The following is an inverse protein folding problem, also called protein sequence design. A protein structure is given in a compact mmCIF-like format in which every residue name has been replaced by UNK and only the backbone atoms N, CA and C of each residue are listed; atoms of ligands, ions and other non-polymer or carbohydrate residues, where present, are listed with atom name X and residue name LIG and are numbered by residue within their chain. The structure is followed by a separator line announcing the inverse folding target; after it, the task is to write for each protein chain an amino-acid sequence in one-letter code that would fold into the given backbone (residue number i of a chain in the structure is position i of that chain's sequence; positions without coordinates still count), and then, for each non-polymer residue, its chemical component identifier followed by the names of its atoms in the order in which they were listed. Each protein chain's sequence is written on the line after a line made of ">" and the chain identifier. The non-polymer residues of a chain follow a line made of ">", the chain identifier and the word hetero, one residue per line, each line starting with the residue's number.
data_IF_324791888620
#
_entry.id   IF_324791888620
#
_cell.length_a   1.000
_cell.length_b   1.000
_cell.length_c   1.000
_cell.angle_alpha   90.00
_cell.angle_beta   90.00
_cell.angle_gamma   90.00
#
_symmetry.space_group_name_H-M   'P 1'
#
loop_
_entity.id
_entity.type
_entity.pdbx_description
1 polymer ?
#
# COMPACT_ATOMS: atom_id res chain seq x y z
N UNK A 1 9.08 18.45 29.07
CA UNK A 1 10.15 19.28 28.24
C UNK A 1 11.47 18.37 28.50
N UNK A 2 12.24 18.46 29.55
CA UNK A 2 13.84 17.84 29.97
C UNK A 2 13.81 16.20 29.36
N UNK A 3 12.75 15.26 29.77
CA UNK A 3 12.48 13.79 29.18
C UNK A 3 11.80 13.77 26.97
N UNK A 4 11.23 15.02 27.21
CA UNK A 4 10.53 15.10 25.77
C UNK A 4 11.83 15.06 25.07
N UNK A 5 12.69 16.15 25.01
CA UNK A 5 14.56 16.28 25.10
C UNK A 5 15.20 14.93 24.73
N UNK A 6 15.17 14.27 25.83
CA UNK A 6 15.91 13.15 26.00
C UNK A 6 14.88 12.02 24.97
N UNK A 7 14.16 11.60 25.20
CA UNK A 7 13.61 10.56 23.93
C UNK A 7 14.12 10.77 22.74
N UNK A 8 14.11 12.18 22.36
CA UNK A 8 13.69 13.02 20.82
C UNK A 8 15.59 12.17 20.72
N UNK A 9 16.55 12.58 21.23
CA UNK A 9 17.97 12.41 20.97
C UNK A 9 18.14 11.01 21.04
N UNK A 10 17.42 10.07 21.73
CA UNK A 10 17.34 8.73 21.12
C UNK A 10 16.73 7.77 19.70
N UNK A 11 15.85 8.89 18.95
CA UNK A 11 15.64 8.42 17.88
C UNK A 11 16.77 8.16 16.49
N UNK A 12 15.85 6.69 15.72
CA UNK A 12 17.56 6.87 15.16
C UNK A 12 16.51 6.41 13.57
N UNK A 13 15.53 6.45 13.49
CA UNK A 13 14.63 6.51 12.23
C UNK A 13 13.43 6.91 12.74
N UNK A 14 12.96 7.48 11.09
CA UNK A 14 11.75 7.97 11.48
C UNK A 14 10.73 7.63 10.07
N UNK A 15 9.53 7.35 10.43
CA UNK A 15 8.67 6.36 9.10
C UNK A 15 7.65 7.53 8.74
N UNK A 16 7.31 8.22 7.77
CA UNK A 16 6.11 9.00 7.49
C UNK A 16 5.80 7.83 6.23
N UNK A 17 4.12 8.47 6.96
CA UNK A 17 3.49 8.35 5.98
C UNK A 17 3.02 9.15 4.54
N UNK A 18 2.66 9.09 3.32
CA UNK A 18 2.60 9.89 2.13
C UNK A 18 1.08 10.52 2.47
N UNK A 19 0.09 9.97 1.67
CA UNK A 19 -1.16 10.18 1.82
C UNK A 19 -1.85 10.92 3.11
N UNK A 20 -1.91 12.42 3.28
CA UNK A 20 -2.32 13.49 4.12
C UNK A 20 -1.26 13.33 4.93
N UNK A 21 0.02 13.01 4.95
CA UNK A 21 1.25 13.28 6.16
C UNK A 21 2.00 14.01 5.14
N UNK A 22 2.63 13.52 3.73
CA UNK A 22 3.55 14.38 3.00
C UNK A 22 3.49 14.94 1.82
N UNK A 23 1.80 14.41 1.74
CA UNK A 23 1.00 14.73 0.66
C UNK A 23 -0.50 14.93 1.03
N UNK A 24 -0.63 16.68 0.74
CA UNK A 24 -2.29 16.48 1.01
C UNK A 24 -3.01 15.65 -0.14
N UNK A 25 -4.14 14.91 -0.23
CA UNK A 25 -4.43 14.25 -0.59
C UNK A 25 -5.31 14.28 -1.96
N UNK A 26 -6.44 15.89 -1.23
CA UNK A 26 -7.56 16.72 -2.05
C UNK A 26 -6.97 17.40 -3.00
N UNK A 27 -5.41 17.91 -2.90
CA UNK A 27 -5.14 19.34 -3.83
C UNK A 27 -3.69 18.40 -4.34
N UNK A 28 -3.20 17.17 -3.85
CA UNK A 28 -2.10 16.63 -4.41
C UNK A 28 -0.63 17.81 -4.08
N UNK A 29 -0.77 18.57 -2.80
CA UNK A 29 0.53 18.88 -2.75
C UNK A 29 1.58 18.51 -1.75
N UNK A 30 2.61 18.94 -2.35
CA UNK A 30 3.98 18.21 -1.49
C UNK A 30 4.86 19.38 -1.13
N UNK A 31 4.98 19.60 -0.19
CA UNK A 31 5.63 21.06 0.74
C UNK A 31 7.07 20.87 0.47
N UNK A 32 7.39 22.16 -0.39
CA UNK A 32 8.33 22.39 -0.56
C UNK A 32 9.78 22.55 0.06
N UNK A 33 9.68 21.88 1.26
CA UNK A 33 10.19 22.10 2.31
C UNK A 33 10.66 20.86 2.85
N UNK A 34 10.39 19.58 2.34
CA UNK A 34 10.32 18.32 2.11
C UNK A 34 11.95 17.95 1.79
N UNK A 35 12.52 18.43 1.01
CA UNK A 35 14.00 17.53 0.75
C UNK A 35 14.99 18.12 1.62
N UNK A 36 14.94 19.77 2.14
CA UNK A 36 15.46 20.12 3.13
C UNK A 36 15.15 19.97 4.85
N UNK A 37 14.03 19.08 4.99
CA UNK A 37 14.08 18.19 5.96
C UNK A 37 14.79 16.62 6.33
N UNK A 38 13.95 15.73 5.07
CA UNK A 38 15.00 14.66 4.78
C UNK A 38 16.57 15.13 4.56
N UNK A 39 17.29 15.95 4.24
CA UNK A 39 18.57 16.56 4.16
C UNK A 39 18.98 16.69 5.27
N UNK A 40 18.10 17.11 6.60
CA UNK A 40 18.36 18.34 7.76
C UNK A 40 18.89 16.60 8.73
N UNK A 41 17.39 15.33 8.25
CA UNK A 41 17.29 14.24 9.18
C UNK A 41 18.63 13.45 8.79
N UNK A 42 18.65 13.33 7.85
CA UNK A 42 20.40 12.36 6.94
C UNK A 42 21.19 13.33 7.53
N UNK A 43 21.67 14.41 8.08
CA UNK A 43 23.24 15.09 8.15
C UNK A 43 23.11 14.76 9.98
N UNK A 44 21.89 14.73 10.61
CA UNK A 44 21.98 14.27 11.96
C UNK A 44 21.97 12.63 12.27
N UNK A 45 22.56 12.28 11.16
CA UNK A 45 22.29 10.36 11.62
C UNK A 45 21.59 9.68 11.90
N UNK A 46 19.86 10.61 11.32
CA UNK A 46 18.41 9.73 11.41
C UNK A 46 18.17 9.54 10.41
N UNK A 47 17.46 8.22 10.12
CA UNK A 47 17.61 7.34 9.09
C UNK A 47 16.04 7.98 8.71
N UNK A 48 15.57 7.50 7.67
CA UNK A 48 14.33 7.84 7.07
C UNK A 48 13.77 6.86 6.47
N UNK A 49 12.26 6.70 6.80
CA UNK A 49 11.35 5.46 5.94
C UNK A 49 9.95 5.70 5.86
N UNK A 50 9.98 6.13 4.46
CA UNK A 50 8.16 5.52 3.93
C UNK A 50 7.79 4.49 4.64
N UNK A 51 6.25 4.89 4.92
CA UNK A 51 5.39 3.84 5.46
C UNK A 51 3.64 3.83 5.17
N UNK A 52 3.76 3.10 3.58
CA UNK A 52 2.21 3.26 2.72
C UNK A 52 1.15 2.63 2.53
N UNK A 53 0.05 2.32 2.54
CA UNK A 53 -0.68 1.28 1.97
C UNK A 53 -0.27 1.85 -0.10
N UNK A 54 0.39 2.05 0.12
CA UNK A 54 0.71 2.08 -1.95
C UNK A 54 2.11 0.97 -1.73
N UNK A 55 2.12 0.52 -3.27
CA UNK A 55 3.24 -0.08 -3.20
C UNK A 55 4.04 0.68 -4.06
N UNK A 56 5.52 0.02 -4.48
CA UNK A 56 6.68 0.74 -4.65
C UNK A 56 6.62 1.89 -6.06
N UNK A 57 6.15 1.31 -6.76
CA UNK A 57 5.58 1.72 -8.48
C UNK A 57 4.84 2.42 -8.48
N UNK A 58 3.65 2.67 -7.39
CA UNK A 58 2.68 3.98 -7.11
C UNK A 58 3.38 5.05 -6.16
N UNK A 59 4.24 4.84 -4.96
CA UNK A 59 4.88 5.87 -4.68
C UNK A 59 5.31 6.75 -5.80
N UNK A 60 4.43 8.25 -5.59
CA UNK A 60 5.30 9.63 -6.44
C UNK A 60 6.13 9.80 -6.25
N UNK A 61 7.42 9.98 -7.85
CA UNK A 61 8.77 10.47 -8.34
C UNK A 61 9.09 11.34 -6.81
N UNK A 62 8.37 12.39 -6.52
CA UNK A 62 9.31 13.46 -5.68
C UNK A 62 9.26 12.77 -4.20
N UNK A 63 8.18 11.68 -3.42
CA UNK A 63 8.91 11.14 -2.91
C UNK A 63 9.68 10.37 -2.25
N UNK A 64 9.84 9.59 -4.04
CA UNK A 64 11.01 8.54 -3.79
C UNK A 64 12.66 9.44 -3.98
N UNK A 65 12.53 10.59 -4.57
CA UNK A 65 13.70 11.37 -4.71
C UNK A 65 13.99 12.47 -3.54
N UNK A 66 13.55 12.17 -2.38
CA UNK A 66 13.61 12.52 -1.10
C UNK A 66 14.79 11.46 -0.62
N UNK A 67 15.00 10.47 -1.33
CA UNK A 67 16.16 9.17 -0.77
C UNK A 67 15.58 8.71 0.37
N UNK A 68 14.72 7.63 0.60
CA UNK A 68 14.48 7.78 2.26
C UNK A 68 15.46 6.14 1.91
N UNK A 69 15.87 5.71 3.57
CA UNK A 69 16.54 4.46 3.82
C UNK A 69 15.59 3.42 3.13
N UNK A 70 14.66 3.82 3.63
CA UNK A 70 13.67 2.22 3.72
C UNK A 70 12.61 2.73 3.56
N UNK A 71 11.45 1.43 2.57
CA UNK A 71 9.85 1.99 2.02
C UNK A 71 9.59 0.80 2.16
N UNK A 72 8.37 1.04 3.72
CA UNK A 72 7.60 -0.21 3.92
C UNK A 72 6.08 0.12 3.75
N UNK A 73 5.96 -0.99 2.56
CA UNK A 73 4.77 -0.45 1.30
C UNK A 73 3.70 -1.43 1.76
N UNK A 74 2.52 -1.48 0.74
CA UNK A 74 1.58 -2.30 0.49
C UNK A 74 1.55 -2.81 2.23
N UNK A 75 1.11 -1.90 3.30
CA UNK A 75 0.57 -1.52 4.17
C UNK A 75 1.09 -2.42 4.87
N UNK A 76 2.70 -2.79 5.27
CA UNK A 76 3.95 -3.43 5.76
C UNK A 76 4.08 -4.56 5.11
N UNK A 77 3.21 -5.15 4.29
CA UNK A 77 3.63 -6.45 3.35
C UNK A 77 4.73 -6.55 2.81
N UNK A 78 5.38 -5.80 2.51
CA UNK A 78 6.79 -5.30 1.64
C UNK A 78 7.64 -4.33 1.87
N UNK A 79 8.57 -4.68 2.24
CA UNK A 79 9.86 -3.88 3.05
C UNK A 79 11.19 -4.33 2.36
N UNK A 80 11.63 -2.71 1.52
CA UNK A 80 12.89 -2.66 0.41
C UNK A 80 13.57 -1.79 0.91
N UNK A 81 14.83 -1.89 1.13
CA UNK A 81 15.63 -0.57 1.56
C UNK A 81 15.85 0.64 0.17
N UNK A 82 16.87 1.20 -0.21
CA UNK A 82 16.57 2.08 -1.20
C UNK A 82 16.96 2.26 -2.13
N UNK A 83 17.72 0.90 -2.38
CA UNK A 83 18.42 0.30 -3.50
C UNK A 83 16.94 -1.18 -3.73
N UNK A 84 16.28 -0.84 -3.22
CA UNK A 84 15.16 -1.89 -3.84
C UNK A 84 15.40 -3.14 -3.34
N UNK A 85 16.14 -3.70 -2.51
CA UNK A 85 16.67 -4.89 -1.91
C UNK A 85 15.35 -5.56 -0.80
N UNK A 86 14.77 -6.36 -1.32
CA UNK A 86 13.43 -6.95 -0.31
C UNK A 86 14.41 -7.55 0.59
N UNK A 87 13.86 -6.70 1.91
CA UNK A 87 14.42 -6.56 3.56
C UNK A 87 13.45 -8.14 3.69
N UNK A 88 11.73 -8.02 3.47
CA UNK A 88 10.71 -8.50 4.53
C UNK A 88 9.59 -8.60 3.43
N UNK A 89 9.13 -9.70 3.14
CA UNK A 89 7.86 -9.78 2.10
C UNK A 89 6.76 -11.10 3.08
N UNK A 90 5.86 -10.26 2.49
CA UNK A 90 4.70 -11.28 3.82
C UNK A 90 3.72 -11.37 2.68
N UNK A 91 3.38 -12.12 1.95
CA UNK A 91 2.81 -12.28 0.35
C UNK A 91 1.56 -13.45 0.93
N UNK A 92 0.10 -13.06 0.27
CA UNK A 92 -1.06 -13.89 0.59
C UNK A 92 -0.45 -15.36 -0.01
N UNK A 93 -1.30 -16.39 1.06
CA UNK A 93 -0.74 -18.04 0.17
C UNK A 93 -1.72 -17.92 -0.88
N UNK A 94 -1.31 -18.38 -2.02
CA UNK A 94 -2.14 -18.61 -3.51
C UNK A 94 -3.25 -19.27 -3.63
N UNK A 95 -3.77 -20.69 -2.64
CA UNK A 95 -4.89 -20.82 -2.21
C UNK A 95 -6.04 -19.47 -1.24
N UNK A 96 -5.76 -19.08 -0.83
CA UNK A 96 -6.45 -17.65 -0.06
C UNK A 96 -6.76 -17.25 -1.11
N UNK A 97 -5.70 -16.41 -1.82
CA UNK A 97 -6.11 -15.90 -3.41
C UNK A 97 -7.18 -16.01 -3.85
N UNK A 98 -6.93 -17.36 -4.28
CA UNK A 98 -8.25 -18.16 -5.04
C UNK A 98 -9.34 -18.18 -4.70
N UNK A 99 -9.36 -18.49 -3.15
CA UNK A 99 -10.58 -18.22 -2.77
C UNK A 99 -11.48 -16.74 -2.74
N UNK A 100 -10.39 -15.76 -2.20
CA UNK A 100 -10.98 -14.33 -2.56
C UNK A 100 -11.45 -14.19 -3.65
N UNK A 101 -10.24 -14.27 -5.39
CA UNK A 101 -11.09 -14.71 -6.30
C UNK A 101 -12.48 -14.93 -6.92
N UNK A 102 -12.59 -16.08 -6.13
CA UNK A 102 -13.57 -16.78 -6.56
C UNK A 102 -14.93 -16.12 -5.62
N UNK A 103 -15.06 -15.59 -4.23
CA UNK A 103 -15.81 -14.72 -3.66
C UNK A 103 -16.13 -13.99 -4.33
N UNK A 104 -15.39 -12.64 -4.91
CA UNK A 104 -15.72 -11.65 -5.28
C UNK A 104 -16.36 -11.83 -6.92
N UNK A 105 -15.93 -12.78 -7.73
CA UNK A 105 -16.63 -13.21 -8.82
C UNK A 105 -17.83 -13.63 -8.66
N UNK A 106 -18.47 -14.56 -6.94
CA UNK A 106 -19.87 -14.87 -7.08
C UNK A 106 -20.43 -13.21 -6.63
N UNK A 107 -19.81 -12.49 -6.17
CA UNK A 107 -20.37 -10.79 -5.76
C UNK A 107 -20.60 -10.63 -6.64
N UNK A 108 -20.11 -10.79 -8.04
CA UNK A 108 -20.17 -9.76 -9.00
C UNK A 108 -18.84 -8.59 -8.72
N UNK A 109 -18.16 -8.51 -8.73
CA UNK A 109 -17.27 -7.49 -8.15
C UNK A 109 -16.02 -8.12 -8.81
N UNK A 110 -15.62 -6.55 -9.58
CA UNK A 110 -13.96 -6.69 -9.89
C UNK A 110 -13.18 -7.04 -9.04
N UNK A 111 -11.86 -6.85 -9.20
CA UNK A 111 -10.49 -6.66 -8.19
C UNK A 111 -9.26 -6.33 -8.90
N UNK A 112 -8.23 -5.82 -7.89
CA UNK A 112 -7.23 -5.78 -8.82
C UNK A 112 -6.02 -6.60 -7.72
N UNK A 113 -4.77 -7.07 -7.72
CA UNK A 113 -4.04 -7.60 -7.73
C UNK A 113 -2.99 -6.71 -7.28
N UNK A 114 -2.18 -6.57 -5.88
CA UNK A 114 -1.02 -5.44 -5.53
C UNK A 114 -0.27 -6.74 -5.31
N UNK A 115 0.52 -6.51 -6.48
CA UNK A 115 1.83 -7.40 -6.24
C UNK A 115 3.13 -6.36 -6.18
N UNK A 116 4.54 -6.77 -6.29
CA UNK A 116 5.96 -6.32 -6.06
C UNK A 116 5.83 -5.56 -7.81
N UNK A 117 4.93 -5.15 -8.40
CA UNK A 117 5.10 -4.46 -9.57
C UNK A 117 4.24 -3.27 -9.41
N UNK A 118 3.39 -2.78 -10.70
CA UNK A 118 2.54 -2.22 -11.16
C UNK A 118 0.81 -3.62 -10.71
N UNK A 119 -0.01 -2.61 -10.29
CA UNK A 119 -1.42 -3.28 -9.67
C UNK A 119 -1.70 -3.89 -11.19
N UNK A 120 -2.64 -4.90 -10.96
CA UNK A 120 -2.92 -5.81 -12.34
C UNK A 120 -4.52 -5.63 -12.42
N UNK A 121 -5.13 -5.56 -13.13
CA UNK A 121 -6.56 -5.22 -13.02
C UNK A 121 -7.40 -6.89 -13.44
N UNK A 122 -8.86 -7.33 -13.39
CA UNK A 122 -9.80 -8.17 -13.52
C UNK A 122 -10.10 -7.87 -14.62
N UNK A 123 -10.26 -6.31 -14.71
CA UNK A 123 -10.67 -5.85 -15.57
C UNK A 123 -10.53 -4.40 -15.91
N UNK A 124 -10.26 -3.36 -16.90
CA UNK A 124 -9.82 -2.14 -16.97
C UNK A 124 -10.96 -1.52 -17.84
N UNK A 125 -12.07 -1.22 -17.07
CA UNK A 125 -13.14 -0.41 -17.81
C UNK A 125 -14.26 0.37 -16.68
N UNK A 126 -14.93 1.19 -17.00
CA UNK A 126 -16.32 1.88 -15.91
C UNK A 126 -15.72 2.02 -14.40
N UNK A 127 -16.01 1.04 -13.90
CA UNK A 127 -15.79 1.63 -12.26
C UNK A 127 -14.85 1.60 -12.12
N UNK A 128 -14.03 0.52 -12.64
CA UNK A 128 -12.43 0.36 -12.24
C UNK A 128 -11.55 1.20 -12.35
N UNK A 129 -11.48 2.14 -13.69
CA UNK A 129 -11.32 3.56 -14.08
C UNK A 129 -11.67 4.41 -13.40
N UNK A 130 -13.06 4.40 -13.14
CA UNK A 130 -12.93 5.76 -11.69
C UNK A 130 -13.02 5.73 -10.24
N UNK A 131 -12.55 4.45 -9.90
CA UNK A 131 -12.25 4.29 -8.16
C UNK A 131 -10.86 4.45 -8.55
N UNK A 132 -9.82 4.02 -9.34
CA UNK A 132 -8.65 3.84 -9.41
C UNK A 132 -8.22 5.46 -9.27
N UNK A 133 -6.82 6.26 -8.75
CA UNK A 133 -6.33 7.31 -8.72
C UNK A 133 -5.69 7.21 -10.35
N UNK A 134 -5.62 8.25 -10.93
CA UNK A 134 -5.15 8.87 -12.11
C UNK A 134 -3.78 8.67 -11.96
N UNK A 135 -3.11 8.82 -11.12
CA UNK A 135 -1.89 8.79 -11.00
C UNK A 135 -1.32 7.23 -10.53
N UNK A 136 -1.77 6.24 -10.55
CA UNK A 136 -1.72 4.67 -11.06
C UNK A 136 -1.52 4.57 -12.59
N UNK A 137 -1.85 5.50 -13.53
CA UNK A 137 -2.01 5.34 -15.07
C UNK A 137 -3.21 3.94 -15.47
N UNK A 138 -2.78 3.20 -16.48
CA UNK A 138 -4.09 2.66 -17.17
C UNK A 138 -3.12 1.09 -16.89
N UNK A 139 -3.82 0.41 -16.32
CA UNK A 139 -3.99 -0.65 -15.67
C UNK A 139 -3.59 -1.93 -16.65
N UNK A 140 -2.64 -3.17 -17.03
CA UNK A 140 -2.49 -4.19 -17.33
C UNK A 140 -3.95 -5.13 -16.78
N UNK A 141 -4.60 -5.25 -17.57
CA UNK A 141 -5.75 -7.03 -17.37
C UNK A 141 -4.83 -7.89 -17.44
N UNK A 142 -4.92 -8.58 -16.36
CA UNK A 142 -4.27 -9.80 -16.17
C UNK A 142 -4.92 -10.35 -14.72
N UNK A 143 -6.24 -11.52 -14.74
CA UNK A 143 -7.06 -11.68 -13.67
C UNK A 143 -6.57 -13.09 -13.19
N UNK A 144 -5.32 -13.71 -14.07
CA UNK A 144 -4.78 -15.11 -13.61
C UNK A 144 -3.24 -14.31 -12.91
N UNK A 145 -2.80 -13.14 -12.53
CA UNK A 145 -1.72 -13.00 -12.27
C UNK A 145 -1.19 -13.86 -11.01
N UNK A 146 -1.90 -13.81 -10.20
CA UNK A 146 -1.76 -14.63 -8.70
C UNK A 146 -1.31 -16.42 -9.18
N UNK A 147 -1.48 -16.46 -9.94
CA UNK A 147 -1.41 -17.91 -10.20
C UNK A 147 0.17 -18.15 -10.60
N UNK A 148 1.13 -17.15 -10.62
CA UNK A 148 2.67 -16.78 -11.33
C UNK A 148 3.30 -16.18 -10.76
N UNK A 149 2.49 -15.27 -9.90
CA UNK A 149 3.43 -13.89 -8.83
C UNK A 149 3.02 -14.10 -7.85
N UNK A 150 3.71 -13.30 -7.02
CA UNK A 150 3.22 -12.75 -5.30
C UNK A 150 1.94 -11.88 -5.12
N UNK A 151 1.02 -12.52 -4.29
CA UNK A 151 0.01 -11.10 -4.34
C UNK A 151 0.00 -10.68 -2.66
N UNK A 152 0.06 -9.29 -2.69
CA UNK A 152 0.38 -9.38 -1.05
C UNK A 152 -1.34 -8.52 -0.30
N UNK A 153 -2.01 -8.03 -1.75
CA UNK A 153 -3.42 -7.28 -1.37
C UNK A 153 -4.02 -7.39 -2.34
N UNK A 154 -5.44 -7.31 -2.17
CA UNK A 154 -6.36 -7.01 -3.19
C UNK A 154 -7.04 -5.92 -2.83
N UNK A 155 -7.33 -5.48 -4.11
CA UNK A 155 -8.54 -4.61 -3.87
C UNK A 155 -9.93 -4.45 -4.34
N UNK A 156 -10.83 -4.66 -4.37
CA UNK A 156 -12.65 -4.64 -4.70
C UNK A 156 -12.43 -3.45 -5.26
N UNK A 157 -13.26 -3.77 -6.08
CA UNK A 157 -14.15 -2.83 -6.88
C UNK A 157 -15.79 -3.01 -6.94
N UNK A 158 -16.75 -2.52 -6.90
CA UNK A 158 -17.44 -2.83 -6.67
C UNK A 158 -19.24 -2.00 -6.46
N UNK A 159 -20.00 -1.58 -7.46
CA UNK A 159 -20.87 -0.52 -6.91
C UNK A 159 -21.73 -0.86 -5.85
N UNK A 160 -21.49 -2.01 -4.74
CA UNK A 160 -22.26 -2.38 -3.64
C UNK A 160 -20.88 -2.54 -2.57
N UNK A 161 -19.76 -2.03 -2.81
CA UNK A 161 -18.87 -2.82 -1.82
C UNK A 161 -18.81 -2.68 -0.68
N UNK A 162 -19.83 -1.35 -0.11
CA UNK A 162 -20.34 -1.81 1.40
C UNK A 162 -21.16 -2.66 1.90
N UNK A 163 -21.52 -3.62 1.19
CA UNK A 163 -22.61 -5.16 0.98
C UNK A 163 -21.57 -6.46 1.17
N UNK A 164 -20.44 -5.57 0.60
CA UNK A 164 -19.48 -6.84 0.43
C UNK A 164 -19.26 -7.32 2.16
N UNK A 165 -19.02 -8.51 2.28
CA UNK A 165 -18.63 -9.08 3.71
C UNK A 165 -17.93 -10.84 3.72
N UNK A 166 -17.06 -10.85 4.49
CA UNK A 166 -15.84 -11.26 4.07
C UNK A 166 -16.37 -12.79 4.41
N UNK A 167 -16.56 -13.95 3.50
CA UNK A 167 -17.22 -15.42 4.30
C UNK A 167 -16.50 -15.51 5.70
N UNK A 168 -16.70 -15.58 6.77
CA UNK A 168 -16.00 -16.64 7.73
C UNK A 168 -14.72 -17.39 7.57
N UNK A 169 -14.49 -18.21 6.92
CA UNK A 169 -13.81 -18.81 6.93
C UNK A 169 -12.57 -17.74 6.14
N UNK A 170 -12.76 -16.87 5.19
CA UNK A 170 -11.85 -16.20 5.09
C UNK A 170 -11.39 -14.72 5.91
N UNK A 171 -12.51 -14.18 6.60
CA UNK A 171 -12.10 -13.61 7.45
C UNK A 171 -11.18 -13.85 8.86
N UNK A 172 -10.61 -15.33 8.91
CA UNK A 172 -9.74 -16.04 9.76
C UNK A 172 -8.41 -15.20 9.02
N UNK A 173 -8.38 -15.53 7.90
CA UNK A 173 -6.99 -15.20 7.06
C UNK A 173 -6.59 -13.75 6.89
N UNK A 174 -8.08 -12.86 6.65
CA UNK A 174 -8.03 -11.43 5.43
C UNK A 174 -8.99 -10.61 6.61
N UNK A 175 -8.47 -9.46 6.51
CA UNK A 175 -9.46 -8.60 6.80
C UNK A 175 -9.82 -7.09 5.70
N UNK A 176 -10.50 -7.00 5.54
CA UNK A 176 -11.23 -5.52 4.63
C UNK A 176 -10.73 -4.01 5.25
N UNK A 177 -10.66 -3.11 4.95
CA UNK A 177 -10.25 -2.09 4.82
C UNK A 177 -10.37 -0.95 3.89
N UNK A 178 -11.79 -0.36 4.12
CA UNK A 178 -12.79 0.30 3.40
C UNK A 178 -11.92 1.73 3.27
N UNK A 179 -11.49 2.44 2.15
CA UNK A 179 -10.89 3.53 2.07
C UNK A 179 -11.81 4.11 0.72
N UNK A 180 -12.09 3.82 -0.19
CA UNK A 180 -13.92 4.24 -1.08
C UNK A 180 -14.67 3.86 -1.20
N UNK A 181 -16.18 4.50 -1.25
CA UNK A 181 -17.39 3.84 -0.89
C UNK A 181 -17.44 2.59 -2.22
N UNK A 182 -16.33 2.39 -3.26
CA UNK A 182 -16.44 1.37 -3.65
C UNK A 182 -15.47 0.79 -3.95
N UNK A 183 -14.69 0.73 -2.78
CA UNK A 183 -13.35 0.05 -3.12
C UNK A 183 -13.02 -0.26 -1.74
N UNK A 184 -12.18 -1.32 -1.18
CA UNK A 184 -11.52 -2.03 -0.34
C UNK A 184 -10.27 -3.28 0.05
N UNK A 185 -9.52 -2.51 0.26
CA UNK A 185 -8.21 -3.22 0.53
C UNK A 185 -8.68 -4.74 0.93
N UNK A 186 -8.29 -5.60 0.54
CA UNK A 186 -8.11 -6.92 1.39
C UNK A 186 -6.70 -7.28 1.92
N UNK A 187 -6.33 -7.21 3.08
CA UNK A 187 -5.10 -7.82 3.49
C UNK A 187 -4.94 -8.60 4.28
N UNK A 188 -4.05 -9.31 4.67
CA UNK A 188 -3.61 -10.32 5.61
C UNK A 188 -4.18 -9.82 6.98
N UNK A 189 -4.59 -10.64 8.24
CA UNK A 189 -4.85 -10.35 9.11
C UNK A 189 -4.11 -9.64 10.29
N UNK A 190 -2.68 -10.34 10.13
CA UNK A 190 -1.71 -9.97 10.56
C UNK A 190 -1.09 -8.70 9.98
N UNK A 191 -1.18 -7.88 8.65
CA UNK A 191 -0.65 -7.14 7.85
C UNK A 191 -1.45 -5.54 8.66
N UNK A 192 -0.05 -5.11 8.80
CA UNK A 192 0.26 -3.56 8.80
C UNK A 192 1.47 -2.50 9.02
N UNK A 193 1.37 -1.39 8.89
CA UNK A 193 2.19 -1.09 8.49
C UNK A 193 3.29 -0.80 9.94
N UNK A 194 3.26 -1.37 11.16
CA UNK A 194 4.11 -1.61 12.19
C UNK A 194 4.14 -2.83 12.13
N UNK A 195 4.23 -3.88 11.42
CA UNK A 195 4.57 -5.07 11.65
C UNK A 195 5.44 -5.29 10.49
N UNK A 196 5.50 -4.72 9.33
CA UNK A 196 6.56 -4.15 8.39
C UNK A 196 8.04 -3.46 9.00
#
# INVERSE_FOLDING_TARGET
>A
MKDLIERASKIKIIFFDIDDTLRDLKTGYIPESLPYIFETLRQKGIKTGIATGRNYYNVLPEIRNLNPDFFVTINGALVQNQAQEIIYKNPLDKETVDEIVTWLKSEGAEYLFVGNENLKASKWEGLTEQVIPADYGILEVKPDYYKKQDVFQLLTISEYDQRLHLPERLSKKVRMVRWHPNSSDIIPVSGSKANG
#
